data_IF_213073085224
#
_entry.id   IF_213073085224
#
_cell.length_a   1.000
_cell.length_b   1.000
_cell.length_c   1.000
_cell.angle_alpha   90.00
_cell.angle_beta   90.00
_cell.angle_gamma   90.00
#
_symmetry.space_group_name_H-M   'P 1'
#
loop_
_entity.id
_entity.type
_entity.pdbx_description
1 polymer ?
#
# COMPACT_ATOMS: atom_id res chain seq x y z
N UNK A 1 7.14 27.35 36.04
CA UNK A 1 8.65 27.92 35.85
C UNK A 1 8.72 27.50 34.47
N UNK A 2 8.29 28.77 33.47
CA UNK A 2 8.44 28.94 32.21
C UNK A 2 9.20 30.03 32.23
N UNK A 3 10.57 30.16 32.37
CA UNK A 3 11.24 31.76 32.16
C UNK A 3 12.78 31.39 31.10
N UNK A 4 12.78 29.99 30.73
CA UNK A 4 13.81 30.19 29.60
C UNK A 4 13.59 29.90 28.23
N UNK A 5 12.47 29.90 27.58
CA UNK A 5 11.75 29.87 26.30
C UNK A 5 11.55 31.04 25.74
N UNK A 6 11.21 32.34 26.20
CA UNK A 6 11.10 33.32 25.82
C UNK A 6 12.60 34.38 25.39
N UNK A 7 13.48 34.09 25.82
CA UNK A 7 15.12 34.59 26.11
C UNK A 7 15.68 34.34 24.31
N UNK A 8 15.16 33.71 23.94
CA UNK A 8 15.76 32.85 22.53
C UNK A 8 15.39 33.29 21.33
N UNK A 9 14.22 33.86 21.43
CA UNK A 9 12.86 34.48 20.62
C UNK A 9 13.71 36.02 20.08
N UNK A 10 13.20 36.65 21.81
CA UNK A 10 13.35 37.68 22.39
C UNK A 10 15.00 38.84 21.43
N UNK A 11 15.46 37.89 21.51
CA UNK A 11 17.21 38.13 20.83
C UNK A 11 17.19 37.67 19.54
N UNK A 12 16.64 36.67 18.83
CA UNK A 12 16.93 36.70 17.80
C UNK A 12 15.89 37.94 16.65
N UNK A 13 14.82 38.35 17.55
CA UNK A 13 14.25 39.62 16.73
C UNK A 13 14.86 40.80 16.81
N UNK A 14 15.60 41.02 17.88
CA UNK A 14 16.48 42.14 17.99
C UNK A 14 17.54 42.50 17.11
N UNK A 15 18.38 40.77 16.87
CA UNK A 15 19.45 40.69 15.49
C UNK A 15 18.93 41.21 14.41
N UNK A 16 17.33 40.63 14.17
CA UNK A 16 16.92 40.77 12.59
C UNK A 16 16.51 42.05 12.33
N UNK A 17 15.71 43.07 13.42
CA UNK A 17 15.49 44.39 13.28
C UNK A 17 17.36 45.20 13.34
N UNK A 18 17.96 45.13 14.02
CA UNK A 18 19.69 45.60 13.77
C UNK A 18 19.84 45.24 12.07
N UNK A 19 19.87 44.31 12.04
CA UNK A 19 19.99 43.72 10.40
C UNK A 19 19.99 44.34 9.61
N UNK A 20 17.96 45.03 9.60
CA UNK A 20 17.75 45.61 8.35
C UNK A 20 18.46 47.30 8.42
N UNK A 21 18.12 47.76 9.95
CA UNK A 21 18.92 49.17 9.80
C UNK A 21 20.21 49.17 9.56
N UNK A 22 21.06 48.26 9.85
CA UNK A 22 22.31 48.09 9.86
C UNK A 22 22.46 48.11 7.59
N UNK A 23 21.93 47.05 7.57
CA UNK A 23 22.02 46.67 5.57
C UNK A 23 21.70 47.95 4.79
N UNK A 24 20.98 48.83 5.13
CA UNK A 24 20.50 50.23 4.33
C UNK A 24 21.80 50.93 4.50
N UNK A 25 22.32 51.08 5.71
CA UNK A 25 23.47 52.31 5.83
C UNK A 25 25.22 51.95 5.26
N UNK A 26 25.14 50.22 5.01
CA UNK A 26 26.01 49.42 4.90
C UNK A 26 26.31 49.86 2.95
N UNK A 27 24.42 49.14 2.43
CA UNK A 27 24.56 49.35 1.10
C UNK A 27 24.93 51.38 0.51
N UNK A 28 24.32 52.09 1.29
CA UNK A 28 24.52 53.37 0.93
C UNK A 28 26.24 54.60 1.05
N UNK A 29 26.30 53.56 1.47
CA UNK A 29 28.25 53.68 2.54
C UNK A 29 29.11 53.94 1.43
N UNK A 30 30.48 54.76 1.79
CA UNK A 30 31.56 54.62 0.93
C UNK A 30 32.42 53.41 1.36
N UNK A 31 33.47 52.83 0.50
CA UNK A 31 34.50 51.67 0.95
C UNK A 31 34.91 51.85 1.98
N UNK A 32 35.58 53.37 2.68
CA UNK A 32 35.82 53.24 3.72
C UNK A 32 34.94 52.75 4.53
N UNK A 33 33.61 53.77 4.83
CA UNK A 33 32.34 53.68 5.75
C UNK A 33 32.10 51.87 5.84
N UNK A 34 31.99 51.46 4.80
CA UNK A 34 31.31 49.98 4.42
C UNK A 34 32.13 49.32 5.25
N UNK A 35 33.85 49.19 5.92
CA UNK A 35 34.46 48.66 6.22
C UNK A 35 34.05 49.21 8.44
N UNK A 36 33.98 50.15 8.36
CA UNK A 36 33.78 50.71 9.57
C UNK A 36 32.30 50.15 9.88
N UNK A 37 31.44 50.23 9.21
CA UNK A 37 29.70 49.72 9.50
C UNK A 37 29.79 48.36 9.52
N UNK A 38 30.79 47.22 9.27
CA UNK A 38 30.68 45.73 9.42
C UNK A 38 31.80 45.53 10.21
N UNK A 39 32.44 46.31 10.93
CA UNK A 39 33.19 45.80 11.88
C UNK A 39 32.24 46.53 13.16
N UNK A 40 31.36 47.21 13.39
CA UNK A 40 30.46 48.08 14.32
C UNK A 40 29.48 46.54 14.09
N UNK A 41 29.23 46.29 13.03
CA UNK A 41 27.71 44.63 13.04
C UNK A 41 29.08 43.39 13.58
N UNK A 42 30.06 43.38 13.24
CA UNK A 42 30.68 42.12 13.71
C UNK A 42 30.66 42.01 15.69
N UNK A 43 31.40 43.84 16.25
CA UNK A 43 31.44 43.30 17.66
C UNK A 43 29.60 43.58 18.30
N UNK A 44 28.64 43.71 17.82
CA UNK A 44 27.51 43.63 17.96
C UNK A 44 27.14 42.25 17.94
N UNK A 45 27.59 41.01 16.99
CA UNK A 45 26.78 40.34 16.99
C UNK A 45 27.69 38.91 16.99
N UNK A 46 28.73 39.00 17.16
CA UNK A 46 29.39 38.15 17.50
C UNK A 46 30.15 37.66 16.07
N UNK A 47 29.61 37.60 14.82
CA UNK A 47 29.70 36.83 13.77
C UNK A 47 30.97 36.61 13.25
N UNK A 48 31.27 35.70 12.55
CA UNK A 48 32.39 35.81 11.54
C UNK A 48 32.55 36.38 10.41
N UNK A 49 33.41 37.63 9.85
CA UNK A 49 33.70 38.83 8.75
C UNK A 49 33.16 38.25 7.71
N UNK A 50 33.51 36.77 7.20
CA UNK A 50 32.69 36.87 5.60
C UNK A 50 31.26 36.47 6.30
N UNK A 51 30.73 36.05 7.00
CA UNK A 51 29.15 35.76 7.46
C UNK A 51 28.89 36.75 7.18
N UNK A 52 28.99 38.39 7.80
CA UNK A 52 28.21 39.21 7.72
C UNK A 52 28.69 40.43 6.75
N UNK A 53 29.71 40.22 5.96
CA UNK A 53 29.35 40.99 4.60
C UNK A 53 28.66 39.87 3.66
N UNK A 54 28.28 39.03 3.60
CA UNK A 54 27.28 38.03 2.63
C UNK A 54 25.88 38.42 3.20
N UNK A 55 25.96 38.54 4.76
CA UNK A 55 24.60 38.91 5.50
C UNK A 55 23.85 40.15 5.16
N UNK A 56 24.72 41.20 4.82
CA UNK A 56 24.89 42.71 4.87
C UNK A 56 24.57 42.78 2.98
N UNK A 57 25.38 41.80 2.57
CA UNK A 57 25.21 42.15 1.31
C UNK A 57 24.51 41.69 -0.22
N UNK A 58 23.32 40.29 0.62
CA UNK A 58 22.35 39.67 -0.01
C UNK A 58 21.79 40.74 -0.10
N UNK A 59 21.23 40.66 -1.22
CA UNK A 59 19.89 42.04 -2.13
C UNK A 59 18.83 41.47 -0.73
N UNK A 60 18.35 42.52 -0.17
CA UNK A 60 16.53 42.07 0.18
C UNK A 60 15.28 41.72 -0.77
N UNK A 61 15.81 41.85 -1.86
CA UNK A 61 15.21 40.67 -3.09
C UNK A 61 15.54 39.35 -3.33
N UNK A 62 15.11 38.61 -1.87
CA UNK A 62 14.86 37.17 -2.14
C UNK A 62 13.58 37.41 -3.45
N UNK A 63 13.98 38.12 -4.37
CA UNK A 63 12.40 37.91 -5.70
C UNK A 63 12.26 36.53 -5.34
N UNK A 64 11.17 36.68 -5.40
CA UNK A 64 10.31 35.03 -5.83
C UNK A 64 10.86 34.92 -7.28
N UNK A 65 11.39 34.09 -6.98
CA UNK A 65 12.15 32.88 -8.30
C UNK A 65 10.73 33.27 -9.38
N UNK A 66 11.14 33.70 -10.91
CA UNK A 66 9.61 33.85 -11.60
C UNK A 66 8.83 32.70 -11.89
N UNK A 67 8.09 32.27 -11.30
CA UNK A 67 6.95 31.65 -11.07
C UNK A 67 6.67 31.18 -12.68
N UNK A 68 7.09 30.07 -12.91
CA UNK A 68 6.81 29.44 -14.39
C UNK A 68 5.68 29.77 -14.63
N UNK A 69 5.45 30.31 -15.76
CA UNK A 69 4.24 31.20 -16.90
C UNK A 69 2.92 29.67 -16.00
N UNK A 70 2.21 30.64 -15.44
CA UNK A 70 0.76 29.57 -14.96
C UNK A 70 0.02 30.13 -15.96
N UNK A 71 0.13 29.03 -17.05
CA UNK A 71 -0.22 28.66 -18.59
C UNK A 71 -1.84 27.66 -17.81
N UNK A 72 -2.48 28.42 -17.90
CA UNK A 72 -4.15 28.25 -17.83
C UNK A 72 -4.57 26.74 -17.04
N UNK A 73 -4.77 27.49 -15.47
CA UNK A 73 -5.41 27.21 -14.49
C UNK A 73 -6.24 26.37 -14.51
N UNK A 74 -7.23 26.46 -15.35
CA UNK A 74 -8.41 25.28 -15.32
C UNK A 74 -8.28 24.01 -16.13
N UNK A 75 -6.99 23.80 -16.60
CA UNK A 75 -6.69 22.66 -17.36
C UNK A 75 -5.63 21.86 -16.14
N UNK A 76 -4.47 22.59 -15.51
CA UNK A 76 -3.66 22.01 -14.67
C UNK A 76 -4.49 21.49 -13.40
N UNK A 77 -5.50 21.70 -12.86
CA UNK A 77 -6.41 20.93 -11.99
C UNK A 77 -7.39 20.00 -12.65
N UNK A 78 -7.45 19.77 -13.63
CA UNK A 78 -8.31 18.57 -14.01
C UNK A 78 -7.85 16.95 -14.44
N UNK A 79 -6.12 17.54 -14.31
CA UNK A 79 -5.38 16.23 -14.60
C UNK A 79 -5.26 15.61 -13.01
N UNK A 80 -4.77 16.37 -12.20
CA UNK A 80 -4.82 15.83 -10.63
C UNK A 80 -6.10 15.42 -9.99
N UNK A 81 -7.09 16.19 -10.59
CA UNK A 81 -8.62 15.46 -10.33
C UNK A 81 -8.65 14.46 -11.26
N UNK A 82 -8.51 13.67 -12.17
CA UNK A 82 -8.36 12.20 -13.00
C UNK A 82 -7.71 11.41 -12.47
N UNK A 83 -6.27 12.16 -11.53
CA UNK A 83 -5.25 11.24 -11.53
C UNK A 83 -6.14 10.25 -10.00
N UNK A 84 -6.69 11.35 -9.45
CA UNK A 84 -7.04 10.97 -7.89
C UNK A 84 -8.58 9.67 -8.11
N UNK A 85 -9.65 10.26 -8.92
CA UNK A 85 -10.55 9.33 -9.71
C UNK A 85 -10.14 8.07 -9.87
N UNK A 86 -9.29 8.04 -10.73
CA UNK A 86 -8.48 6.85 -10.94
C UNK A 86 -7.83 6.09 -10.17
N UNK A 87 -6.98 6.64 -9.35
CA UNK A 87 -6.09 6.24 -8.19
C UNK A 87 -6.96 5.68 -6.99
N UNK A 88 -8.44 5.95 -6.74
CA UNK A 88 -9.31 5.02 -6.08
C UNK A 88 -10.13 4.98 -6.10
N UNK A 89 -10.14 3.92 -7.79
CA UNK A 89 -10.59 3.28 -7.91
C UNK A 89 -9.69 2.19 -8.56
N UNK A 90 -8.43 2.19 -8.53
CA UNK A 90 -7.13 1.21 -8.50
C UNK A 90 -6.73 0.93 -7.06
N UNK A 91 -7.69 1.41 -5.78
CA UNK A 91 -7.44 0.83 -4.46
C UNK A 91 -6.10 1.26 -4.26
N UNK A 92 -6.01 2.83 -4.66
CA UNK A 92 -5.27 3.52 -3.78
C UNK A 92 -3.58 3.17 -3.54
N UNK A 93 -3.33 1.76 -4.96
CA UNK A 93 -1.88 1.48 -5.39
C UNK A 93 -1.01 2.51 -5.23
N UNK A 94 0.46 2.02 -5.66
CA UNK A 94 1.35 3.12 -5.31
C UNK A 94 1.74 3.45 -6.70
N UNK A 95 2.01 4.58 -7.27
CA UNK A 95 2.57 5.06 -8.71
C UNK A 95 3.36 4.46 -9.38
N UNK A 96 3.68 3.44 -9.20
CA UNK A 96 4.40 2.31 -10.26
C UNK A 96 3.37 1.50 -10.89
N UNK A 97 2.77 1.39 -9.68
CA UNK A 97 1.34 0.00 -9.97
C UNK A 97 0.39 0.75 -10.69
N UNK A 98 0.23 2.22 -10.23
CA UNK A 98 -0.58 2.69 -10.63
C UNK A 98 -0.75 3.47 -12.34
N UNK A 99 0.97 3.41 -12.68
CA UNK A 99 1.59 4.16 -14.24
C UNK A 99 1.05 2.66 -15.45
N UNK A 100 1.44 1.30 -14.58
CA UNK A 100 1.45 0.52 -15.42
C UNK A 100 -0.22 -0.28 -15.79
N UNK A 101 -0.60 0.16 -14.78
CA UNK A 101 -2.66 -0.03 -14.89
C UNK A 101 -2.96 0.66 -15.47
N UNK A 102 -2.66 2.60 -15.58
CA UNK A 102 -3.12 3.21 -15.82
C UNK A 102 -3.63 2.63 -17.85
N UNK A 103 -3.21 2.58 -19.04
CA UNK A 103 -4.08 2.40 -20.02
C UNK A 103 -5.29 1.57 -20.23
N UNK A 104 -5.51 0.63 -18.95
CA UNK A 104 -6.31 -0.57 -18.70
C UNK A 104 -7.38 0.09 -17.88
N UNK A 105 -6.78 1.11 -17.08
CA UNK A 105 -8.02 1.63 -15.92
C UNK A 105 -9.27 2.44 -16.85
N UNK A 106 -7.82 3.53 -17.75
CA UNK A 106 -8.42 4.45 -18.43
C UNK A 106 -9.87 4.06 -19.41
N UNK A 107 -9.46 3.34 -20.22
CA UNK A 107 -10.04 2.67 -20.78
C UNK A 107 -11.26 1.77 -20.86
N UNK A 108 -11.05 1.13 -19.11
CA UNK A 108 -12.30 0.77 -18.74
C UNK A 108 -12.93 1.26 -18.22
N UNK A 109 -12.52 2.48 -17.76
CA UNK A 109 -13.54 3.15 -17.22
C UNK A 109 -14.27 4.13 -17.83
N UNK A 110 -14.16 4.71 -18.87
CA UNK A 110 -14.47 4.91 -20.27
C UNK A 110 -15.72 4.17 -20.64
N UNK A 111 -15.33 2.75 -21.01
CA UNK A 111 -16.45 1.89 -21.34
C UNK A 111 -17.26 2.08 -20.80
N UNK A 112 -17.58 1.98 -19.11
CA UNK A 112 -18.75 1.65 -18.59
C UNK A 112 -18.95 3.22 -17.70
N UNK A 113 -18.75 4.06 -18.51
CA UNK A 113 -18.89 5.73 -18.37
C UNK A 113 -19.22 5.91 -17.17
N UNK A 114 -17.75 5.33 -16.21
CA UNK A 114 -17.53 5.95 -14.99
C UNK A 114 -16.09 6.92 -15.19
N UNK A 115 -16.05 7.63 -16.17
CA UNK A 115 -14.93 8.17 -16.57
C UNK A 115 -15.12 8.87 -17.70
N UNK A 116 -15.30 10.10 -17.81
CA UNK A 116 -14.95 10.96 -19.49
C UNK A 116 -14.11 11.95 -19.43
N UNK A 117 -12.86 11.65 -19.71
CA UNK A 117 -11.70 12.69 -19.80
C UNK A 117 -11.64 13.30 -21.06
N UNK A 118 -11.49 14.71 -21.20
CA UNK A 118 -11.25 15.64 -22.39
C UNK A 118 -10.26 15.00 -22.63
N UNK A 119 -9.99 14.44 -24.42
CA UNK A 119 -8.37 14.16 -24.94
C UNK A 119 -7.19 14.93 -24.51
N UNK A 120 -7.33 16.50 -24.28
CA UNK A 120 -6.04 17.08 -23.55
C UNK A 120 -5.64 16.06 -22.25
N UNK A 121 -6.38 16.02 -21.57
CA UNK A 121 -6.14 15.47 -20.41
C UNK A 121 -5.78 13.84 -20.19
N UNK A 122 -6.56 13.19 -21.27
CA UNK A 122 -6.16 11.84 -21.25
C UNK A 122 -4.41 12.08 -22.08
N UNK A 123 -4.15 12.64 -22.86
CA UNK A 123 -2.53 12.38 -24.01
C UNK A 123 -1.50 13.35 -22.35
N UNK A 124 -2.13 13.70 -22.01
CA UNK A 124 -1.23 14.23 -20.72
C UNK A 124 -1.14 13.13 -19.39
N UNK A 125 -2.26 12.56 -19.17
CA UNK A 125 -1.99 11.82 -17.99
C UNK A 125 -1.36 10.29 -18.27
N UNK A 126 -1.79 10.11 -20.20
CA UNK A 126 -1.02 8.25 -20.14
C UNK A 126 -0.02 8.98 -20.42
N UNK A 127 0.95 9.44 -20.45
CA UNK A 127 2.32 9.46 -21.00
C UNK A 127 3.17 9.85 -19.34
N UNK A 128 2.39 10.52 -18.34
CA UNK A 128 3.25 10.54 -17.11
C UNK A 128 3.73 9.45 -16.12
N UNK A 129 5.03 9.92 -16.11
CA UNK A 129 5.63 9.15 -15.11
C UNK A 129 5.13 8.68 -13.48
N UNK A 130 5.91 7.72 -13.11
CA UNK A 130 5.03 6.78 -11.94
C UNK A 130 5.40 8.04 -10.66
N UNK A 131 6.56 9.16 -10.78
CA UNK A 131 7.14 9.99 -9.74
C UNK A 131 6.13 11.26 -10.21
N UNK A 132 5.61 11.19 -11.44
CA UNK A 132 4.56 12.55 -11.51
C UNK A 132 3.53 11.70 -10.67
N UNK A 133 2.66 10.86 -11.20
CA UNK A 133 1.91 10.51 -10.40
C UNK A 133 1.97 10.56 -9.05
N UNK A 134 2.70 10.48 -8.52
CA UNK A 134 2.94 10.04 -6.66
C UNK A 134 2.76 11.44 -6.56
N UNK A 135 3.83 11.67 -7.15
CA UNK A 135 3.84 13.79 -6.71
C UNK A 135 2.20 14.59 -6.86
N UNK A 136 1.81 14.30 -7.72
CA UNK A 136 0.03 14.70 -7.99
C UNK A 136 -0.70 13.72 -6.88
N UNK A 137 -0.23 12.50 -6.50
CA UNK A 137 -1.46 12.59 -5.15
C UNK A 137 -0.81 12.75 -3.92
N UNK A 138 0.44 13.15 -3.71
CA UNK A 138 1.26 13.12 -2.18
C UNK A 138 0.16 14.38 -1.29
N UNK A 139 -0.15 15.12 -1.89
CA UNK A 139 -1.36 15.96 -1.29
C UNK A 139 -2.34 15.33 -0.35
N UNK A 140 -2.89 14.06 -1.52
CA UNK A 140 -4.03 13.64 -0.39
C UNK A 140 -4.12 12.64 0.11
N UNK A 141 -2.88 11.50 -0.44
CA UNK A 141 -2.28 10.45 0.84
C UNK A 141 -2.51 10.55 1.91
N UNK A 142 -2.29 11.50 2.47
CA UNK A 142 -2.70 11.68 4.15
C UNK A 142 -3.87 11.49 4.29
N UNK A 143 -4.98 12.47 4.05
CA UNK A 143 -5.93 12.41 4.23
C UNK A 143 -6.66 11.17 3.80
N UNK A 144 -6.42 10.91 2.65
CA UNK A 144 -7.27 9.88 2.12
C UNK A 144 -7.21 8.42 2.99
N UNK A 145 -6.02 8.41 3.98
CA UNK A 145 -6.23 7.08 4.69
C UNK A 145 -5.41 5.63 3.95
N UNK A 146 -4.71 4.91 4.27
CA UNK A 146 -4.94 3.38 3.85
C UNK A 146 -6.11 2.64 4.02
N UNK A 147 -6.89 2.69 3.22
CA UNK A 147 -7.92 2.23 2.66
C UNK A 147 -7.23 0.20 3.58
N UNK A 148 -8.41 0.00 4.46
CA UNK A 148 -8.11 -1.05 5.48
C UNK A 148 -7.36 -2.26 4.87
N UNK A 149 -6.07 -2.46 5.10
CA UNK A 149 -5.45 -3.58 4.77
C UNK A 149 -6.86 -4.85 4.94
N UNK A 150 -6.56 -5.28 4.07
CA UNK A 150 -7.69 -6.42 4.06
C UNK A 150 -6.99 -7.36 5.20
N UNK A 151 -7.11 -7.64 6.27
CA UNK A 151 -7.41 -7.91 7.97
C UNK A 151 -6.79 -9.74 7.51
N UNK A 152 -5.20 -9.53 7.18
CA UNK A 152 -4.90 -11.05 6.99
C UNK A 152 -5.76 -11.80 7.78
N UNK A 153 -6.57 -12.31 7.22
CA UNK A 153 -7.03 -13.67 8.52
C UNK A 153 -5.39 -14.67 8.97
N UNK A 154 -5.51 -14.53 10.09
CA UNK A 154 -4.68 -15.54 10.53
C UNK A 154 -5.11 -17.07 9.75
N UNK A 155 -4.62 -17.57 8.67
CA UNK A 155 -5.18 -18.48 7.98
C UNK A 155 -4.64 -19.26 8.88
N UNK A 156 -5.51 -20.63 9.04
CA UNK A 156 -5.17 -21.38 9.87
C UNK A 156 -4.40 -22.42 9.14
N UNK A 157 -3.96 -22.59 7.63
CA UNK A 157 -3.10 -22.92 6.43
C UNK A 157 -2.04 -22.58 7.17
N UNK A 158 -1.52 -21.41 8.28
CA UNK A 158 -0.36 -21.19 8.61
C UNK A 158 0.28 -22.06 10.12
N UNK A 159 -0.59 -22.81 10.34
CA UNK A 159 -0.16 -23.93 11.07
C UNK A 159 -0.08 -25.21 10.79
N UNK A 160 -0.61 -25.49 9.61
CA UNK A 160 -0.03 -26.91 8.39
C UNK A 160 1.10 -26.50 8.01
N UNK A 161 1.80 -27.91 7.83
CA UNK A 161 3.08 -27.55 7.02
C UNK A 161 2.92 -28.02 5.29
N UNK A 162 3.35 -26.93 4.75
CA UNK A 162 2.81 -27.12 3.11
C UNK A 162 3.92 -28.51 2.80
N UNK A 163 3.26 -29.35 2.16
CA UNK A 163 4.30 -30.67 1.23
C UNK A 163 3.78 -30.46 -0.08
N UNK A 164 5.53 -30.97 -0.27
CA UNK A 164 5.32 -30.86 -2.07
C UNK A 164 5.25 -32.17 -2.30
N UNK A 165 4.98 -32.53 -3.71
CA UNK A 165 5.22 -34.07 -4.10
C UNK A 165 6.71 -34.84 -3.73
N UNK A 166 7.75 -34.30 -3.90
CA UNK A 166 8.90 -35.00 -3.46
C UNK A 166 9.00 -34.93 -1.60
N UNK A 167 8.41 -35.02 -0.81
CA UNK A 167 8.37 -34.59 0.48
C UNK A 167 7.83 -36.18 1.17
N UNK A 168 6.82 -36.98 0.30
CA UNK A 168 6.09 -37.87 0.78
C UNK A 168 7.25 -39.50 0.78
N UNK A 169 8.08 -39.45 0.46
CA UNK A 169 8.99 -40.20 0.49
C UNK A 169 8.65 -42.08 0.76
N UNK A 170 7.79 -41.94 0.23
CA UNK A 170 6.62 -43.12 -0.13
C UNK A 170 6.49 -43.52 1.41
N UNK A 171 5.22 -42.74 1.63
CA UNK A 171 4.69 -43.21 2.80
C UNK A 171 4.27 -44.63 2.89
N UNK A 172 4.03 -45.84 4.35
CA UNK A 172 2.95 -46.69 4.46
C UNK A 172 1.67 -46.06 3.70
N UNK A 173 0.75 -47.17 3.57
CA UNK A 173 -0.48 -47.50 3.12
C UNK A 173 -1.28 -46.36 4.78
N UNK A 174 -2.22 -45.74 4.89
CA UNK A 174 -2.68 -44.91 5.82
C UNK A 174 -2.83 -43.54 5.59
N UNK A 175 -1.89 -42.60 4.46
CA UNK A 175 -1.91 -41.45 4.59
C UNK A 175 -3.32 -41.12 3.47
N UNK A 176 -4.11 -40.48 3.53
CA UNK A 176 -4.93 -40.27 2.47
C UNK A 176 -5.07 -38.64 2.39
N UNK A 177 -4.83 -38.54 0.80
CA UNK A 177 -5.33 -37.08 0.19
C UNK A 177 -6.61 -36.81 -0.19
N UNK A 178 -7.05 -35.58 0.67
CA UNK A 178 -8.25 -35.66 0.48
C UNK A 178 -8.95 -34.36 -0.38
N UNK A 179 -9.70 -34.46 -1.16
CA UNK A 179 -10.39 -33.16 -1.99
C UNK A 179 -12.23 -33.32 -2.31
N UNK A 180 -12.63 -31.71 -2.61
CA UNK A 180 -14.11 -31.61 -2.46
C UNK A 180 -14.06 -31.13 -3.45
N UNK A 181 -15.41 -31.07 -4.31
CA UNK A 181 -15.85 -30.50 -5.82
C UNK A 181 -17.17 -30.04 -4.92
N UNK A 182 -17.19 -29.04 -4.90
CA UNK A 182 -18.71 -28.24 -5.24
C UNK A 182 -19.38 -28.41 -6.07
N UNK A 183 -20.84 -28.94 -6.81
CA UNK A 183 -21.39 -29.01 -7.59
C UNK A 183 -22.71 -27.72 -7.35
N UNK A 184 -21.87 -26.94 -8.14
CA UNK A 184 -22.45 -25.30 -8.31
C UNK A 184 -23.11 -24.91 -9.28
N UNK A 185 -22.55 -25.13 -10.24
CA UNK A 185 -22.62 -24.88 -11.78
C UNK A 185 -22.82 -23.56 -12.22
N UNK A 186 -22.27 -22.73 -11.46
CA UNK A 186 -21.83 -21.82 -11.54
C UNK A 186 -20.88 -20.44 -10.34
N UNK A 187 -21.39 -19.48 -10.39
CA UNK A 187 -20.69 -18.87 -8.81
C UNK A 187 -21.10 -19.40 -7.74
N UNK A 188 -19.77 -19.47 -6.83
CA UNK A 188 -19.76 -20.20 -5.91
C UNK A 188 -20.09 -19.26 -4.71
N UNK A 189 -20.92 -18.64 -4.44
CA UNK A 189 -21.59 -17.71 -3.36
C UNK A 189 -23.02 -18.57 -3.39
N UNK A 190 -23.19 -19.60 -2.54
CA UNK A 190 -24.25 -20.06 -1.74
C UNK A 190 -24.21 -21.31 -1.17
N UNK A 191 -25.47 -22.10 -0.65
CA UNK A 191 -25.32 -23.02 -0.51
C UNK A 191 -25.44 -25.09 -1.53
N UNK A 192 -24.26 -25.27 -0.97
CA UNK A 192 -23.95 -26.22 -2.61
C UNK A 192 -24.02 -27.89 -1.40
N UNK A 193 -23.90 -28.74 -2.74
CA UNK A 193 -23.41 -30.53 -2.67
C UNK A 193 -22.17 -30.39 -2.96
N UNK A 194 -21.21 -30.88 -1.83
CA UNK A 194 -20.14 -30.96 -2.23
C UNK A 194 -19.65 -32.78 -2.46
N UNK A 195 -19.07 -33.04 -3.35
CA UNK A 195 -18.43 -34.93 -3.28
C UNK A 195 -17.34 -34.57 -2.58
N UNK A 196 -16.91 -35.16 -1.66
CA UNK A 196 -16.01 -35.60 -0.72
C UNK A 196 -14.69 -36.68 -1.49
N UNK A 197 -13.95 -36.93 -2.20
CA UNK A 197 -12.81 -37.66 -2.66
C UNK A 197 -11.56 -38.03 -1.52
N UNK A 198 -11.12 -39.30 -1.49
CA UNK A 198 -10.17 -39.74 -0.47
C UNK A 198 -9.61 -40.42 -1.25
N UNK A 199 -8.18 -40.41 -1.20
CA UNK A 199 -7.30 -41.30 -2.40
C UNK A 199 -5.82 -41.25 -1.23
N UNK A 200 -5.53 -42.72 -1.08
CA UNK A 200 -4.35 -43.38 -0.27
C UNK A 200 -3.45 -43.09 -1.27
N UNK A 201 -2.41 -42.09 -0.81
CA UNK A 201 -1.16 -41.87 -1.46
C UNK A 201 0.13 -43.25 -1.85
N UNK A 202 -0.17 -44.43 -1.13
CA UNK A 202 0.81 -45.61 -1.06
C UNK A 202 0.73 -46.33 -2.20
N UNK A 203 -0.91 -46.62 -2.08
CA UNK A 203 -1.80 -47.23 -2.64
C UNK A 203 -2.35 -46.99 -4.00
N UNK A 204 -2.45 -45.37 -3.76
CA UNK A 204 -3.47 -45.21 -5.03
C UNK A 204 -4.99 -45.37 -4.78
N UNK A 205 -5.97 -45.88 -3.87
CA UNK A 205 -6.71 -46.71 -3.32
C UNK A 205 -7.92 -45.33 -3.38
N UNK A 206 -8.41 -45.51 -3.84
CA UNK A 206 -9.52 -44.11 -3.97
C UNK A 206 -10.64 -44.93 -3.05
N UNK A 207 -11.19 -44.22 -2.28
CA UNK A 207 -12.40 -44.58 -1.32
C UNK A 207 -13.83 -43.77 -2.31
N UNK A 208 -13.93 -44.94 -3.37
CA UNK A 208 -15.07 -44.65 -4.21
C UNK A 208 -16.53 -45.31 -3.18
N UNK A 209 -16.61 -46.07 -2.24
CA UNK A 209 -17.47 -46.70 -1.54
C UNK A 209 -18.17 -45.46 -0.50
N UNK A 210 -17.30 -44.37 0.04
CA UNK A 210 -17.84 -43.42 0.93
C UNK A 210 -17.03 -42.02 0.20
N UNK A 211 -16.62 -42.01 -0.46
CA UNK A 211 -16.58 -40.63 -1.76
C UNK A 211 -17.89 -40.24 -2.39
N UNK A 212 -18.87 -40.13 -0.89
CA UNK A 212 -20.60 -39.74 -1.28
C UNK A 212 -20.56 -37.94 -1.54
N UNK A 213 -21.82 -37.60 -1.57
CA UNK A 213 -21.71 -36.13 -1.70
C UNK A 213 -22.55 -35.73 -0.48
N UNK A 214 -21.55 -35.03 0.32
CA UNK A 214 -22.08 -34.30 1.43
C UNK A 214 -22.24 -32.80 1.50
N UNK A 215 -23.99 -32.61 1.96
CA UNK A 215 -24.56 -31.00 2.11
C UNK A 215 -23.28 -30.19 2.19
N UNK A 216 -22.91 -29.08 2.07
CA UNK A 216 -22.22 -28.25 2.13
C UNK A 216 -23.06 -26.98 2.86
N UNK A 217 -23.64 -26.63 3.65
CA UNK A 217 -24.26 -25.59 3.98
C UNK A 217 -23.46 -23.97 4.08
N UNK A 218 -21.95 -24.06 4.45
CA UNK A 218 -21.74 -23.32 4.53
C UNK A 218 -19.97 -23.33 4.53
N UNK A 219 -19.40 -22.76 3.61
CA UNK A 219 -17.45 -22.67 3.66
C UNK A 219 -17.04 -22.91 4.90
N UNK A 220 -17.85 -23.04 6.34
CA UNK A 220 -17.03 -23.04 7.47
C UNK A 220 -17.33 -23.69 8.60
N UNK A 221 -18.39 -24.87 8.34
CA UNK A 221 -18.88 -26.02 8.60
C UNK A 221 -18.41 -27.32 8.84
N UNK A 222 -17.87 -28.21 9.45
CA UNK A 222 -17.29 -29.38 8.93
C UNK A 222 -18.31 -30.86 9.08
N UNK A 223 -19.19 -30.67 8.31
CA UNK A 223 -20.58 -31.86 7.67
C UNK A 223 -19.46 -32.53 7.16
N UNK A 224 -18.90 -32.17 6.00
CA UNK A 224 -17.73 -33.50 5.60
C UNK A 224 -17.41 -34.59 6.90
N UNK A 225 -16.81 -34.00 7.99
CA UNK A 225 -16.18 -34.95 8.67
C UNK A 225 -17.34 -35.66 9.81
N UNK A 226 -18.42 -35.03 9.86
CA UNK A 226 -19.47 -36.13 10.38
C UNK A 226 -19.98 -37.50 9.23
N UNK A 227 -19.69 -36.68 7.78
CA UNK A 227 -20.46 -37.76 7.01
C UNK A 227 -19.16 -39.09 6.84
N UNK A 228 -17.64 -38.56 6.81
CA UNK A 228 -16.45 -39.39 6.63
C UNK A 228 -16.33 -40.30 7.83
N UNK A 229 -16.57 -39.95 9.07
CA UNK A 229 -15.82 -40.15 10.39
C UNK A 229 -16.55 -41.67 10.54
N UNK A 230 -17.37 -42.04 10.31
CA UNK A 230 -18.33 -43.57 9.87
C UNK A 230 -17.41 -44.53 8.82
N UNK A 231 -16.88 -44.07 7.60
CA UNK A 231 -16.23 -44.66 6.66
C UNK A 231 -14.53 -44.79 7.08
N UNK A 232 -14.12 -44.51 8.17
CA UNK A 232 -12.71 -44.55 8.54
C UNK A 232 -12.53 -46.14 8.77
N UNK A 233 -13.68 -46.52 9.32
CA UNK A 233 -13.83 -47.92 9.73
C UNK A 233 -13.81 -48.93 9.04
N UNK A 234 -13.76 -48.39 7.83
CA UNK A 234 -14.36 -49.36 6.25
C UNK A 234 -12.88 -49.28 5.58
N UNK A 235 -11.82 -49.11 5.67
CA UNK A 235 -10.42 -48.62 5.01
C UNK A 235 -10.08 -50.36 4.93
N UNK A 236 -9.17 -50.92 4.73
CA UNK A 236 -8.26 -51.84 4.50
C UNK A 236 -6.99 -51.54 5.49
N UNK A 237 -7.13 -50.35 5.83
CA UNK A 237 -5.77 -49.91 6.39
C UNK A 237 -5.97 -49.15 8.00
N UNK A 238 -5.40 -48.99 8.54
CA UNK A 238 -5.84 -47.67 9.72
C UNK A 238 -5.05 -46.11 8.84
N UNK A 239 -5.83 -45.32 9.14
CA UNK A 239 -5.89 -43.68 8.59
C UNK A 239 -4.80 -43.38 9.40
N UNK A 240 -3.46 -43.09 9.01
CA UNK A 240 -2.03 -42.63 9.74
C UNK A 240 -2.51 -40.61 9.32
N UNK A 241 -2.80 -40.34 8.55
CA UNK A 241 -2.97 -38.53 8.20
C UNK A 241 -3.67 -38.16 7.57
N UNK A 242 -3.86 -36.89 6.93
CA UNK A 242 -4.84 -36.59 5.83
C UNK A 242 -3.91 -35.13 5.64
N UNK A 243 -3.85 -35.25 4.10
CA UNK A 243 -3.66 -34.18 2.99
C UNK A 243 -4.78 -33.59 2.64
N UNK A 244 -5.16 -32.27 2.70
CA UNK A 244 -5.67 -31.42 1.93
C UNK A 244 -5.46 -30.01 1.82
N UNK A 245 -5.85 -30.06 0.40
CA UNK A 245 -5.46 -28.26 -0.22
C UNK A 245 -5.93 -27.19 0.85
N UNK A 246 -5.72 -26.11 0.52
CA UNK A 246 -5.73 -24.85 1.42
C UNK A 246 -7.41 -24.51 1.35
N UNK A 247 -8.26 -25.03 0.74
CA UNK A 247 -9.61 -24.64 0.45
C UNK A 247 -10.30 -24.43 2.19
N UNK A 248 -11.12 -23.79 1.96
CA UNK A 248 -11.80 -23.41 3.66
C UNK A 248 -12.29 -24.46 3.67
N UNK A 249 -13.09 -24.87 3.00
CA UNK A 249 -13.80 -26.10 3.60
C UNK A 249 -12.62 -27.57 4.77
N UNK A 250 -11.73 -27.38 4.24
CA UNK A 250 -10.69 -27.75 4.92
C UNK A 250 -9.49 -27.17 6.36
N UNK A 251 -9.80 -26.17 5.90
CA UNK A 251 -9.03 -25.19 6.25
C UNK A 251 -10.29 -24.91 8.28
N UNK A 252 -10.62 -25.59 8.44
CA UNK A 252 -10.82 -25.74 10.26
C UNK A 252 -10.21 -26.32 10.77
N UNK A 253 -10.83 -26.37 12.72
CA UNK A 253 -9.87 -26.74 13.98
C UNK A 253 -10.27 -28.23 13.75
N UNK A 254 -11.15 -28.70 13.68
CA UNK A 254 -11.50 -30.32 13.35
C UNK A 254 -10.37 -30.98 12.56
N UNK A 255 -10.05 -30.64 11.44
CA UNK A 255 -8.81 -31.41 10.49
C UNK A 255 -7.80 -30.92 11.53
N UNK A 256 -7.20 -29.74 11.98
CA UNK A 256 -6.00 -29.51 12.58
C UNK A 256 -6.08 -30.64 13.87
N UNK A 257 -6.98 -30.89 14.82
CA UNK A 257 -6.69 -31.92 15.51
C UNK A 257 -6.68 -33.52 15.43
N UNK A 258 -7.35 -33.96 14.14
CA UNK A 258 -6.77 -35.02 13.52
C UNK A 258 -5.48 -35.62 13.79
#
# INVERSE_FOLDING_TARGET
MPAHCLNTRHQQDGKTELLVTIRDRYRGSSKKDKGRTLDEFIAVTGHHHKHDIRLLGQSGDAGEKPSMIKGRRIYNEAVPEAVIVIWEAADRICGKRLKAALPYLVGSMERHEHLDLDPEVRARLLPASAATLDRLLQPIRPTAGSRRRRRRRQSMSKRVPVRTYNDWNRPPPGYLEIDSVAHCGGPLSGSFIHSLVATDICTGWPDHEHSGPFPCWTESNPWWWQGWKPSVSTYPFPILGIDSDNDSVFSNETLIQY
#
